data_IF_637003962602
#
_entry.id   IF_637003962602
#
_cell.length_a   1.000
_cell.length_b   1.000
_cell.length_c   1.000
_cell.angle_alpha   90.00
_cell.angle_beta   90.00
_cell.angle_gamma   90.00
#
_symmetry.space_group_name_H-M   'P 1'
#
loop_
_entity.id
_entity.type
_entity.pdbx_description
1 polymer ?
#
# COMPACT_ATOMS: atom_id res chain seq x y z
N UNK A 1 12.45 13.46 30.25
CA UNK A 1 12.73 14.11 28.79
C UNK A 1 14.36 13.06 28.40
N UNK A 2 13.42 12.29 27.24
CA UNK A 2 14.29 11.54 26.15
C UNK A 2 12.97 11.12 25.54
N UNK A 3 12.70 12.11 24.59
CA UNK A 3 11.96 12.07 23.05
C UNK A 3 12.83 10.82 22.53
N UNK A 4 12.52 10.31 21.79
CA UNK A 4 12.49 9.88 20.15
C UNK A 4 13.16 7.98 20.32
N UNK A 5 12.01 7.03 20.86
CA UNK A 5 11.47 5.58 19.82
C UNK A 5 10.43 6.02 19.25
N UNK A 6 10.13 6.67 18.13
CA UNK A 6 9.41 6.73 16.97
C UNK A 6 9.60 5.09 15.97
N UNK A 7 9.29 3.90 16.31
CA UNK A 7 9.06 2.96 15.25
C UNK A 7 7.92 2.35 15.14
N UNK A 8 6.67 2.92 16.03
CA UNK A 8 5.03 2.32 15.71
C UNK A 8 5.26 2.04 14.29
N UNK A 9 4.41 0.60 13.37
CA UNK A 9 4.23 0.41 12.69
C UNK A 9 4.28 1.08 11.06
N UNK A 10 5.30 0.38 10.19
CA UNK A 10 5.11 1.25 9.32
C UNK A 10 4.00 1.23 8.09
N UNK A 11 2.89 1.94 8.85
CA UNK A 11 1.40 2.24 7.54
C UNK A 11 2.31 2.65 6.02
N UNK A 12 2.32 1.79 5.26
CA UNK A 12 2.92 2.12 3.92
C UNK A 12 1.60 3.44 3.53
N UNK A 13 1.14 4.34 4.09
CA UNK A 13 0.50 5.35 3.38
C UNK A 13 0.17 5.30 1.96
N UNK A 14 -0.75 4.87 1.31
CA UNK A 14 -1.26 5.25 -0.25
C UNK A 14 -0.41 6.30 -0.98
N UNK A 15 -0.60 7.59 0.22
CA UNK A 15 0.48 8.52 -0.18
C UNK A 15 1.91 8.26 -0.42
N UNK A 16 2.53 7.83 0.09
CA UNK A 16 4.16 7.79 0.14
C UNK A 16 4.15 6.73 -1.04
N UNK A 17 3.66 5.31 -1.24
CA UNK A 17 3.81 4.58 -2.51
C UNK A 17 3.14 6.28 -3.68
N UNK A 18 1.75 6.85 -3.66
CA UNK A 18 2.27 7.64 -4.76
C UNK A 18 3.33 8.65 -4.77
N UNK A 19 3.85 9.10 -3.39
CA UNK A 19 4.84 9.94 -4.04
C UNK A 19 6.38 9.23 -4.72
N UNK A 20 6.39 7.77 -4.25
CA UNK A 20 7.73 7.43 -4.26
C UNK A 20 7.48 6.99 -5.92
N UNK A 21 6.31 6.88 -6.73
CA UNK A 21 6.15 6.24 -8.22
C UNK A 21 6.22 7.79 -8.51
N UNK A 22 5.49 8.86 -7.99
CA UNK A 22 6.04 10.49 -8.47
C UNK A 22 7.51 10.92 -8.95
N UNK A 23 8.25 11.01 -7.87
CA UNK A 23 9.26 10.49 -8.05
C UNK A 23 9.84 9.84 -8.84
N UNK A 24 9.98 8.55 -9.33
CA UNK A 24 10.85 8.20 -10.08
C UNK A 24 10.20 8.19 -11.37
N UNK A 25 8.90 8.68 -11.76
CA UNK A 25 8.67 9.30 -13.18
C UNK A 25 8.92 10.73 -13.32
N UNK A 26 9.16 10.95 -12.35
CA UNK A 26 9.52 12.96 -12.99
C UNK A 26 11.18 12.79 -12.71
N UNK A 27 11.83 11.75 -12.12
CA UNK A 27 13.71 11.29 -12.18
C UNK A 27 13.82 10.90 -13.89
N UNK A 28 12.81 9.87 -14.32
CA UNK A 28 13.22 9.61 -15.45
C UNK A 28 12.51 10.72 -16.72
N UNK A 29 11.83 10.74 -15.99
CA UNK A 29 11.14 12.36 -17.23
C UNK A 29 12.20 13.28 -17.35
N UNK A 30 12.58 13.99 -16.46
CA UNK A 30 13.80 14.78 -16.16
C UNK A 30 15.41 14.40 -17.17
N UNK A 31 15.46 13.24 -16.80
CA UNK A 31 16.52 12.69 -17.76
C UNK A 31 16.00 12.27 -19.45
N UNK A 32 15.06 12.06 -19.48
CA UNK A 32 14.75 11.89 -20.75
C UNK A 32 14.33 13.28 -21.80
N UNK A 33 14.02 13.81 -20.71
CA UNK A 33 13.84 15.46 -21.28
C UNK A 33 15.54 16.12 -21.49
N UNK A 34 16.65 15.99 -21.12
CA UNK A 34 18.07 16.29 -21.13
C UNK A 34 18.48 16.08 -21.73
N UNK A 35 18.27 14.64 -22.45
CA UNK A 35 18.55 13.85 -23.69
C UNK A 35 18.32 15.01 -24.95
N UNK A 36 16.93 14.80 -24.89
CA UNK A 36 16.24 15.25 -26.00
C UNK A 36 16.53 16.96 -25.95
N UNK A 37 16.79 17.26 -25.03
CA UNK A 37 17.32 18.90 -24.75
C UNK A 37 19.27 18.50 -25.56
N UNK A 38 19.72 17.81 -25.18
CA UNK A 38 21.27 17.35 -25.38
C UNK A 38 21.27 17.57 -26.93
N UNK A 39 20.41 16.33 -28.00
CA UNK A 39 20.00 16.30 -29.10
C UNK A 39 19.72 17.71 -30.09
N UNK A 40 18.86 18.54 -29.35
CA UNK A 40 18.19 19.24 -29.97
C UNK A 40 19.33 20.93 -30.05
N UNK A 41 19.99 20.60 -28.96
CA UNK A 41 20.82 22.10 -28.80
C UNK A 41 22.46 21.99 -29.07
N UNK A 42 22.82 20.52 -29.63
CA UNK A 42 24.05 20.00 -29.89
C UNK A 42 25.23 20.67 -29.02
N UNK A 43 24.71 20.29 -27.77
CA UNK A 43 25.44 21.17 -26.91
C UNK A 43 26.65 20.51 -26.60
N UNK A 44 27.57 19.51 -27.25
CA UNK A 44 28.87 18.98 -27.04
C UNK A 44 29.65 20.20 -28.57
N UNK A 45 29.06 20.79 -29.52
CA UNK A 45 29.61 21.41 -30.74
C UNK A 45 29.49 22.79 -29.73
N UNK A 46 28.51 23.31 -29.05
CA UNK A 46 28.39 24.99 -28.35
C UNK A 46 29.34 24.79 -27.03
N UNK A 47 30.04 23.43 -26.74
CA UNK A 47 30.69 23.66 -25.04
C UNK A 47 32.02 23.19 -25.67
N UNK A 48 32.38 22.44 -26.77
CA UNK A 48 33.57 21.60 -27.21
C UNK A 48 34.26 22.17 -28.51
N UNK A 49 33.51 23.08 -29.10
CA UNK A 49 34.19 23.24 -30.45
C UNK A 49 34.33 22.65 -31.65
N UNK A 50 34.05 21.17 -31.29
CA UNK A 50 34.38 19.99 -32.55
C UNK A 50 33.93 19.89 -33.71
N UNK A 51 33.86 19.10 -34.72
CA UNK A 51 33.71 18.92 -35.80
C UNK A 51 31.62 18.61 -35.56
N UNK A 52 30.88 19.34 -36.22
CA UNK A 52 29.31 19.09 -36.08
C UNK A 52 28.98 17.99 -36.78
N UNK A 53 28.59 16.94 -35.55
CA UNK A 53 27.83 15.97 -36.49
C UNK A 53 26.03 16.10 -36.52
N UNK A 54 26.02 15.14 -37.89
CA UNK A 54 24.57 15.17 -38.10
C UNK A 54 24.05 14.76 -37.37
N UNK A 55 22.47 15.05 -37.43
CA UNK A 55 21.47 14.56 -36.03
C UNK A 55 21.38 12.84 -36.41
N UNK A 56 21.75 12.07 -35.97
CA UNK A 56 21.19 10.53 -36.02
C UNK A 56 20.51 10.31 -35.18
N UNK A 57 19.47 10.00 -35.60
CA UNK A 57 17.81 9.82 -35.59
C UNK A 57 18.15 7.97 -34.84
N UNK A 58 18.67 7.42 -35.07
CA UNK A 58 19.14 6.42 -34.65
C UNK A 58 19.53 5.90 -33.41
N UNK A 59 20.63 6.98 -33.00
CA UNK A 59 20.94 6.90 -31.56
C UNK A 59 20.14 7.71 -30.38
N UNK A 60 19.00 8.60 -31.06
CA UNK A 60 17.96 8.76 -29.60
C UNK A 60 17.29 8.20 -30.01
N UNK A 61 16.55 7.41 -30.20
CA UNK A 61 15.73 6.07 -30.54
C UNK A 61 16.33 5.04 -29.45
N UNK A 62 17.66 4.79 -29.96
CA UNK A 62 17.95 3.89 -28.68
C UNK A 62 18.19 4.16 -27.52
N UNK A 63 18.77 5.14 -26.63
CA UNK A 63 18.76 5.76 -25.95
C UNK A 63 17.18 6.01 -25.26
N UNK A 64 16.37 6.63 -25.84
CA UNK A 64 14.69 6.62 -25.36
C UNK A 64 14.28 5.44 -25.17
N UNK A 65 14.61 4.25 -25.92
CA UNK A 65 14.07 3.27 -25.86
C UNK A 65 14.26 2.32 -24.59
N UNK A 66 15.57 2.41 -24.42
CA UNK A 66 16.67 2.08 -23.10
C UNK A 66 15.96 2.42 -21.79
N UNK A 67 15.91 3.85 -21.97
CA UNK A 67 14.88 4.63 -20.57
C UNK A 67 13.49 3.95 -20.27
N UNK A 68 13.09 4.44 -21.77
CA UNK A 68 11.25 3.57 -21.50
C UNK A 68 11.69 2.33 -20.98
N UNK A 69 12.38 1.12 -20.82
CA UNK A 69 12.80 -0.07 -20.66
C UNK A 69 12.74 -0.30 -18.79
N UNK A 70 13.91 0.98 -18.93
CA UNK A 70 14.78 0.87 -17.36
C UNK A 70 13.37 1.62 -16.54
N UNK A 71 13.09 2.55 -17.19
CA UNK A 71 12.03 3.05 -16.61
C UNK A 71 10.68 2.44 -15.61
N UNK A 72 9.97 1.19 -17.00
CA UNK A 72 9.37 0.77 -17.23
C UNK A 72 9.12 -0.34 -16.23
N UNK A 73 10.69 -1.24 -15.82
CA UNK A 73 11.41 -2.42 -15.04
C UNK A 73 11.08 -2.06 -13.94
N UNK A 74 12.00 -0.18 -13.69
CA UNK A 74 11.68 -0.09 -12.20
C UNK A 74 9.68 0.30 -11.34
N UNK A 75 9.51 1.01 -11.97
CA UNK A 75 7.94 1.17 -11.73
C UNK A 75 7.37 -0.07 -11.28
N UNK A 76 7.60 -1.54 -12.54
CA UNK A 76 6.90 -2.69 -11.76
C UNK A 76 7.48 -2.93 -10.80
N UNK A 77 9.04 -2.97 -10.54
CA UNK A 77 9.49 -3.81 -9.13
C UNK A 77 9.68 -3.46 -8.27
N UNK A 78 8.98 -1.54 -8.42
CA UNK A 78 8.43 -1.20 -7.14
C UNK A 78 7.12 -1.63 -6.42
N UNK A 79 6.30 -1.63 -7.85
CA UNK A 79 4.53 -1.99 -7.36
C UNK A 79 4.63 -3.49 -6.88
N UNK A 80 5.59 -3.97 -7.08
CA UNK A 80 5.61 -5.83 -6.31
C UNK A 80 6.00 -5.86 -4.97
N UNK A 81 6.82 -4.93 -5.00
CA UNK A 81 7.76 -4.80 -3.41
C UNK A 81 6.45 -4.25 -2.01
N UNK A 82 5.39 -3.06 -2.99
CA UNK A 82 4.54 -2.57 -2.36
C UNK A 82 3.24 -3.29 -1.65
N UNK A 83 2.64 -4.02 -2.53
CA UNK A 83 1.97 -5.50 -2.96
C UNK A 83 2.25 -6.57 -1.67
N UNK A 84 3.61 -6.74 -1.35
CA UNK A 84 3.91 -7.70 -0.72
C UNK A 84 3.71 -7.28 0.80
N UNK A 85 4.40 -6.14 1.35
CA UNK A 85 4.22 -5.34 2.64
C UNK A 85 2.65 -5.35 3.04
N UNK A 86 1.93 -4.77 2.37
CA UNK A 86 0.13 -5.08 2.45
C UNK A 86 0.02 -6.10 2.90
N UNK A 87 0.44 -6.75 2.52
CA UNK A 87 -0.11 -8.48 3.25
C UNK A 87 0.45 -8.53 4.25
N UNK A 88 1.76 -8.42 4.41
CA UNK A 88 2.29 -8.33 5.94
C UNK A 88 1.97 -7.57 6.89
N UNK A 89 1.64 -6.39 6.50
CA UNK A 89 0.42 -5.97 7.26
C UNK A 89 -0.61 -5.88 7.90
N UNK A 90 -1.09 -6.64 7.59
CA UNK A 90 -2.45 -7.29 7.46
C UNK A 90 -2.66 -8.55 8.55
N UNK A 91 -1.52 -9.00 9.06
CA UNK A 91 -1.65 -10.12 10.86
C UNK A 91 -1.18 -9.28 11.69
N UNK A 92 -2.79 -9.46 12.39
CA UNK A 92 -2.98 -8.83 13.41
C UNK A 92 -2.68 -9.87 14.57
N UNK A 93 -1.49 -9.55 15.72
CA UNK A 93 -1.26 -10.62 16.54
C UNK A 93 -2.51 -10.64 17.36
N UNK A 94 -3.22 -11.62 17.60
CA UNK A 94 -4.43 -12.31 18.69
C UNK A 94 -3.94 -12.92 19.90
N UNK A 95 -4.44 -12.48 20.75
CA UNK A 95 -3.87 -13.34 21.83
C UNK A 95 -4.76 -14.59 22.15
N UNK A 96 -3.64 -15.89 21.84
CA UNK A 96 -4.41 -17.37 21.51
C UNK A 96 -5.20 -17.71 23.11
N UNK A 97 -5.01 -17.33 23.77
CA UNK A 97 -6.42 -17.17 25.21
C UNK A 97 -7.73 -16.46 25.28
N UNK A 98 -7.53 -15.06 24.76
CA UNK A 98 -8.54 -14.07 24.94
C UNK A 98 -8.78 -13.32 23.75
N UNK A 99 -8.01 -13.71 23.21
CA UNK A 99 -8.61 -13.57 21.14
C UNK A 99 -8.65 -11.75 21.85
N UNK A 100 -8.74 -11.18 22.25
CA UNK A 100 -7.76 -9.28 22.17
C UNK A 100 -6.37 -9.34 21.13
N UNK A 101 -6.52 -8.39 20.41
CA UNK A 101 -5.40 -7.89 19.54
C UNK A 101 -5.00 -7.07 20.01
N UNK A 102 -3.41 -7.21 20.48
CA UNK A 102 -2.43 -6.55 20.56
C UNK A 102 -2.43 -5.55 19.56
N UNK A 103 -2.53 -4.04 19.82
CA UNK A 103 -2.34 -2.87 19.11
C UNK A 103 -1.31 -2.61 19.86
N UNK A 104 0.11 -1.91 18.95
CA UNK A 104 1.39 -1.58 19.48
C UNK A 104 1.47 -0.51 20.45
N UNK A 105 -0.03 0.61 20.21
CA UNK A 105 0.20 1.47 21.29
C UNK A 105 -0.50 1.62 22.60
N UNK A 106 -1.44 0.75 22.81
CA UNK A 106 -2.80 0.39 23.57
C UNK A 106 -2.65 -0.43 24.47
N UNK A 107 -1.78 -1.87 24.04
CA UNK A 107 -1.84 -2.67 24.85
C UNK A 107 -2.91 -3.92 23.78
N UNK A 108 -3.35 -4.87 24.93
CA UNK A 108 -4.65 -5.83 24.46
C UNK A 108 -5.77 -4.99 24.22
N UNK A 109 -6.50 -5.06 23.20
CA UNK A 109 -7.77 -4.53 23.37
C UNK A 109 -8.68 -5.40 23.11
N UNK A 110 -10.04 -5.77 22.69
CA UNK A 110 -11.74 -6.42 22.43
C UNK A 110 -11.34 -6.43 20.70
N UNK A 111 -11.27 -7.15 20.16
CA UNK A 111 -11.42 -7.19 18.40
C UNK A 111 -12.47 -6.00 17.94
N UNK A 112 -13.52 -6.21 18.67
CA UNK A 112 -14.81 -4.95 18.05
C UNK A 112 -14.27 -3.56 18.17
N UNK A 113 -13.62 -3.26 19.34
CA UNK A 113 -13.00 -2.09 19.33
C UNK A 113 -11.88 -1.51 18.64
N UNK A 114 -10.93 -2.81 18.39
CA UNK A 114 -9.99 -2.75 17.11
C UNK A 114 -10.39 -2.60 15.80
N UNK A 115 -11.52 -3.08 15.33
CA UNK A 115 -12.37 -2.93 14.11
C UNK A 115 -12.99 -2.03 13.84
N UNK A 116 -14.18 -0.92 15.09
CA UNK A 116 -14.73 0.17 14.88
C UNK A 116 -13.74 1.39 15.06
N UNK A 117 -12.14 1.10 15.01
CA UNK A 117 -11.46 2.30 15.18
C UNK A 117 -10.94 2.80 13.87
N UNK A 118 -10.69 1.30 13.09
CA UNK A 118 -9.85 1.27 11.67
C UNK A 118 -10.72 0.97 11.00
N UNK A 119 -11.86 0.91 10.65
CA UNK A 119 -12.92 0.65 9.83
C UNK A 119 -14.68 1.02 10.16
N UNK A 120 -15.72 1.77 9.15
CA UNK A 120 -16.72 2.07 8.86
C UNK A 120 -17.78 0.99 10.02
N UNK A 121 -17.43 -0.07 10.22
CA UNK A 121 -17.46 -1.08 10.94
C UNK A 121 -18.60 -0.71 12.21
N UNK A 122 -19.93 -1.02 12.30
CA UNK A 122 -20.47 -0.90 13.82
C UNK A 122 -21.16 -2.49 14.51
N UNK A 123 -20.93 -2.68 15.50
CA UNK A 123 -21.58 -4.07 15.71
C UNK A 123 -22.65 -3.51 16.51
N UNK A 124 -23.59 -4.67 16.34
CA UNK A 124 -24.83 -4.98 17.12
C UNK A 124 -24.74 -6.17 17.53
N UNK A 125 -25.06 -6.31 18.87
CA UNK A 125 -25.06 -7.84 19.79
C UNK A 125 -26.47 -8.41 19.53
N UNK A 126 -26.32 -9.14 18.65
CA UNK A 126 -27.59 -10.70 18.38
C UNK A 126 -26.95 -11.73 19.06
N UNK A 127 -28.09 -12.97 19.01
CA UNK A 127 -27.90 -14.12 18.99
C UNK A 127 -28.24 -15.12 18.08
N UNK A 128 -27.94 -15.88 17.38
CA UNK A 128 -27.60 -16.84 16.81
C UNK A 128 -28.81 -18.10 16.80
N UNK A 129 -29.52 -18.55 16.64
CA UNK A 129 -30.32 -19.62 16.14
C UNK A 129 -29.78 -20.89 17.59
N UNK A 130 -28.78 -21.64 17.55
CA UNK A 130 -28.02 -22.08 18.83
C UNK A 130 -28.27 -21.84 19.46
N UNK A 131 -27.63 -20.25 19.87
CA UNK A 131 -27.31 -19.44 21.33
C UNK A 131 -28.48 -19.44 22.21
N UNK A 132 -29.91 -19.28 21.05
CA UNK A 132 -30.98 -19.04 21.47
C UNK A 132 -31.70 -20.50 21.90
N UNK A 133 -31.53 -21.78 21.29
CA UNK A 133 -31.80 -22.81 21.47
C UNK A 133 -30.73 -22.73 22.85
N UNK A 134 -30.14 -22.83 23.26
CA UNK A 134 -28.87 -23.46 24.12
C UNK A 134 -29.38 -22.35 26.03
N UNK A 135 -29.69 -21.36 25.24
CA UNK A 135 -30.64 -20.93 26.36
C UNK A 135 -32.05 -20.36 26.64
N UNK A 136 -32.40 -20.54 25.93
CA UNK A 136 -34.11 -20.65 26.16
C UNK A 136 -35.17 -21.82 25.59
N UNK A 137 -34.39 -23.02 24.70
CA UNK A 137 -34.71 -23.75 24.26
C UNK A 137 -35.77 -24.92 24.85
N UNK A 138 -35.39 -25.04 26.93
CA UNK A 138 -36.36 -25.43 27.73
C UNK A 138 -37.81 -24.46 27.63
N UNK A 139 -37.58 -22.97 28.03
CA UNK A 139 -38.48 -22.39 27.64
C UNK A 139 -39.85 -22.37 27.05
N UNK A 140 -40.86 -22.07 27.75
CA UNK A 140 -42.36 -23.01 27.09
C UNK A 140 -42.54 -21.45 26.08
N UNK A 141 -42.31 -20.65 26.34
CA UNK A 141 -42.65 -19.01 25.39
C UNK A 141 -41.87 -19.41 24.04
N UNK A 142 -40.45 -19.42 24.23
CA UNK A 142 -39.55 -19.61 23.07
C UNK A 142 -39.92 -20.88 22.89
N UNK A 143 -40.60 -22.04 22.56
CA UNK A 143 -41.11 -23.36 22.53
C UNK A 143 -42.17 -23.40 21.00
N UNK A 144 -43.28 -22.33 22.19
CA UNK A 144 -44.33 -21.74 21.43
C UNK A 144 -44.22 -21.00 20.46
N UNK A 145 -43.07 -19.97 19.98
CA UNK A 145 -42.78 -19.27 19.12
C UNK A 145 -41.85 -19.76 18.06
N UNK A 146 -41.12 -21.07 17.94
CA UNK A 146 -40.70 -21.66 16.76
C UNK A 146 -41.95 -21.88 15.99
N UNK A 147 -43.16 -22.33 16.39
CA UNK A 147 -43.85 -23.22 15.81
C UNK A 147 -44.11 -24.46 15.20
N UNK A 148 -44.77 -25.10 14.53
CA UNK A 148 -45.12 -26.26 14.10
C UNK A 148 -44.14 -25.83 12.70
N UNK A 149 -43.36 -27.10 12.34
CA UNK A 149 -42.26 -26.82 10.88
C UNK A 149 -43.77 -27.34 9.99
#
# INVERSE_FOLDING_TARGET
>A
MDEDMRQTQPKINLYHLKSVVFYEMTGFGIIFLFLWLDEIYDLPHYLFKSMATPVNMVESIFESVMILIVGFACIKRTLGFLSKIQILEGMLPICSSCKKIRDGENGWQPIEKYIEQRSNASFTHGLCQECMDKLYGNEDWYKKKQGPV
#
